data_IF_674597181536
#
_entry.id   IF_674597181536
#
_cell.length_a   1.000
_cell.length_b   1.000
_cell.length_c   1.000
_cell.angle_alpha   90.00
_cell.angle_beta   90.00
_cell.angle_gamma   90.00
#
_symmetry.space_group_name_H-M   'P 1'
#
loop_
_entity.id
_entity.type
_entity.pdbx_description
1 polymer ?
#
# COMPACT_ATOMS: atom_id res chain seq x y z
N UNK A 1 -2.94 -5.90 -26.53
CA UNK A 1 -2.91 -5.23 -28.05
C UNK A 1 -1.69 -5.85 -28.38
N UNK A 2 -0.70 -5.03 -27.95
CA UNK A 2 0.81 -5.34 -28.39
C UNK A 2 1.49 -6.47 -28.66
N UNK A 3 1.23 -7.57 -27.39
CA UNK A 3 1.97 -8.67 -27.65
C UNK A 3 1.01 -9.39 -28.43
N UNK A 4 -0.43 -9.24 -28.77
CA UNK A 4 -0.93 -10.22 -29.46
C UNK A 4 -0.34 -9.45 -30.98
N UNK A 5 -0.17 -8.39 -31.59
CA UNK A 5 0.20 -7.92 -32.56
C UNK A 5 1.28 -8.20 -33.04
N UNK A 6 2.16 -8.42 -31.87
CA UNK A 6 3.80 -9.43 -31.66
C UNK A 6 4.01 -10.55 -32.06
N UNK A 7 2.77 -11.60 -31.38
CA UNK A 7 2.85 -12.30 -31.77
C UNK A 7 2.41 -12.99 -33.27
N UNK A 8 1.45 -12.17 -33.96
CA UNK A 8 1.02 -11.83 -35.15
C UNK A 8 2.09 -11.45 -36.08
N UNK A 9 2.49 -10.93 -35.71
CA UNK A 9 4.16 -10.38 -36.70
C UNK A 9 5.12 -11.63 -36.69
N UNK A 10 5.19 -12.26 -35.47
CA UNK A 10 5.91 -13.50 -35.63
C UNK A 10 5.78 -14.72 -36.38
N UNK A 11 4.13 -15.28 -36.64
CA UNK A 11 3.85 -15.57 -37.63
C UNK A 11 3.89 -15.40 -39.04
N UNK A 12 3.97 -13.72 -38.85
CA UNK A 12 3.83 -13.67 -40.77
C UNK A 12 5.38 -13.71 -41.26
N UNK A 13 6.53 -13.15 -40.23
CA UNK A 13 7.63 -13.16 -40.56
C UNK A 13 8.26 -13.90 -40.24
N UNK A 14 7.93 -15.07 -39.71
CA UNK A 14 9.03 -16.00 -39.10
C UNK A 14 9.79 -16.32 -38.00
N UNK A 15 9.64 -15.34 -37.10
CA UNK A 15 10.22 -14.32 -36.49
C UNK A 15 10.27 -15.55 -35.05
N UNK A 16 11.38 -15.70 -34.33
CA UNK A 16 11.19 -16.69 -33.18
C UNK A 16 11.29 -15.53 -31.35
N UNK A 17 10.75 -14.49 -31.97
CA UNK A 17 10.54 -13.82 -30.49
C UNK A 17 10.15 -14.25 -29.50
N UNK A 18 10.38 -14.38 -28.34
CA UNK A 18 9.83 -15.48 -27.32
C UNK A 18 8.57 -13.85 -26.62
N UNK A 19 7.86 -14.33 -25.99
CA UNK A 19 6.81 -13.32 -25.63
C UNK A 19 7.07 -13.80 -23.74
N UNK A 20 7.30 -12.77 -23.05
CA UNK A 20 7.06 -13.19 -21.28
C UNK A 20 6.36 -12.21 -20.75
N UNK A 21 5.33 -12.56 -19.88
CA UNK A 21 4.86 -11.90 -19.45
C UNK A 21 5.23 -11.08 -17.86
N UNK A 22 4.63 -10.52 -16.95
CA UNK A 22 4.45 -10.69 -15.55
C UNK A 22 3.56 -10.26 -14.80
N UNK A 23 2.96 -10.46 -14.16
CA UNK A 23 1.74 -10.44 -13.46
C UNK A 23 2.07 -10.39 -11.83
N UNK A 24 1.87 -8.79 -11.51
CA UNK A 24 2.19 -8.32 -10.06
C UNK A 24 0.96 -8.89 -9.03
N UNK A 25 0.49 -8.87 -9.77
CA UNK A 25 -1.00 -8.94 -8.74
C UNK A 25 -1.34 -10.55 -7.99
N UNK A 26 -2.24 -11.13 -7.04
CA UNK A 26 -2.28 -12.19 -7.07
C UNK A 26 -3.36 -13.04 -7.81
N UNK A 27 -4.28 -12.25 -8.69
CA UNK A 27 -4.77 -12.73 -9.69
C UNK A 27 -4.69 -12.13 -11.05
N UNK A 28 -4.81 -12.55 -11.86
CA UNK A 28 -4.55 -12.36 -12.93
C UNK A 28 -5.01 -11.20 -14.06
N UNK A 29 -4.65 -9.71 -14.04
CA UNK A 29 -5.50 -9.00 -14.99
C UNK A 29 -5.84 -9.67 -16.36
N UNK A 30 -6.75 -9.03 -16.56
CA UNK A 30 -7.67 -9.50 -17.91
C UNK A 30 -6.73 -9.05 -18.79
N UNK A 31 -5.46 -8.53 -19.37
CA UNK A 31 -4.70 -8.46 -20.48
C UNK A 31 -3.86 -9.56 -20.20
N UNK A 32 -3.28 -9.63 -18.67
CA UNK A 32 -2.08 -11.02 -18.44
C UNK A 32 -3.08 -11.95 -18.53
N UNK A 33 -4.30 -12.28 -18.50
CA UNK A 33 -5.18 -13.72 -18.67
C UNK A 33 -5.18 -14.11 -20.25
N UNK A 34 -5.58 -13.26 -21.15
CA UNK A 34 -5.27 -13.58 -22.45
C UNK A 34 -3.91 -13.70 -23.22
N UNK A 35 -2.70 -12.71 -23.13
CA UNK A 35 -1.40 -12.87 -22.93
C UNK A 35 -0.80 -14.25 -22.66
N UNK A 36 -1.42 -14.75 -21.25
CA UNK A 36 -0.81 -16.07 -20.94
C UNK A 36 -0.77 -16.75 -21.88
N UNK A 37 -2.09 -17.72 -23.08
CA UNK A 37 -2.41 -18.54 -23.97
C UNK A 37 -1.41 -18.03 -24.87
N UNK A 38 -0.20 -17.18 -25.14
CA UNK A 38 0.63 -16.94 -26.15
C UNK A 38 1.93 -16.48 -25.53
N UNK A 39 2.20 -16.52 -24.06
CA UNK A 39 3.18 -16.38 -23.35
C UNK A 39 4.24 -17.69 -23.36
N UNK A 40 5.27 -17.93 -23.87
CA UNK A 40 6.65 -18.76 -23.50
C UNK A 40 6.52 -18.85 -21.68
N UNK A 41 6.88 -18.00 -21.34
CA UNK A 41 6.30 -17.93 -19.15
C UNK A 41 6.19 -16.86 -19.24
N UNK A 42 5.25 -16.70 -17.82
CA UNK A 42 4.80 -16.08 -17.07
C UNK A 42 5.31 -15.59 -15.61
N UNK A 43 6.18 -14.96 -15.28
CA UNK A 43 6.36 -14.37 -13.98
C UNK A 43 5.43 -14.03 -12.98
N UNK A 44 5.11 -14.32 -11.98
CA UNK A 44 4.05 -13.94 -11.08
C UNK A 44 4.88 -13.58 -9.65
N UNK A 45 4.43 -12.31 -8.93
CA UNK A 45 4.92 -12.04 -7.93
C UNK A 45 4.14 -12.35 -6.69
N UNK A 46 3.32 -13.33 -6.65
CA UNK A 46 2.84 -14.08 -5.14
C UNK A 46 2.78 -15.57 -5.92
N UNK A 47 3.06 -16.36 -5.19
CA UNK A 47 3.49 -17.86 -5.04
C UNK A 47 1.51 -18.16 -5.02
N UNK A 48 1.73 -19.35 -5.43
CA UNK A 48 0.54 -19.92 -5.72
C UNK A 48 0.59 -21.50 -5.43
N UNK A 49 -0.10 -21.88 -4.48
CA UNK A 49 0.02 -23.17 -4.40
C UNK A 49 0.50 -24.47 -5.45
N UNK A 50 -0.68 -24.12 -6.33
CA UNK A 50 -0.33 -24.75 -7.39
C UNK A 50 -0.34 -24.05 -8.63
N UNK A 51 0.81 -23.62 -9.02
CA UNK A 51 1.27 -22.92 -10.23
C UNK A 51 0.85 -23.79 -11.51
N UNK A 52 0.80 -22.82 -12.37
CA UNK A 52 0.68 -23.40 -14.03
C UNK A 52 1.62 -23.69 -14.61
N UNK A 53 2.19 -24.11 -15.73
CA UNK A 53 2.83 -24.89 -15.88
C UNK A 53 3.96 -23.91 -16.90
N UNK A 54 3.84 -22.55 -17.06
CA UNK A 54 4.53 -21.40 -17.45
C UNK A 54 4.58 -19.86 -16.27
N UNK A 55 4.42 -20.66 -15.45
CA UNK A 55 4.50 -19.71 -14.28
C UNK A 55 5.97 -19.78 -13.90
N UNK A 56 6.30 -19.17 -13.37
CA UNK A 56 7.70 -18.92 -12.26
C UNK A 56 7.64 -17.86 -11.13
N UNK A 57 7.64 -18.04 -10.05
CA UNK A 57 7.54 -17.44 -9.09
C UNK A 57 8.94 -16.58 -9.18
N UNK A 58 8.63 -14.94 -8.93
CA UNK A 58 10.04 -13.89 -8.95
C UNK A 58 10.12 -13.01 -8.08
N UNK A 59 8.60 -12.93 -7.23
CA UNK A 59 8.50 -11.65 -6.66
C UNK A 59 8.17 -10.41 -6.98
N UNK A 60 8.09 -9.74 -6.31
CA UNK A 60 7.84 -8.12 -6.61
C UNK A 60 9.25 -7.42 -7.32
N UNK A 61 9.12 -6.40 -7.94
CA UNK A 61 10.03 -5.59 -8.66
C UNK A 61 10.01 -4.56 -7.46
N UNK A 62 10.75 -4.13 -6.49
CA UNK A 62 10.83 -2.68 -6.07
C UNK A 62 12.44 -2.13 -5.85
N UNK A 63 12.71 -0.80 -5.79
CA UNK A 63 13.97 -0.59 -5.51
C UNK A 63 13.80 -0.72 -3.58
N UNK A 64 15.58 -1.23 -3.38
CA UNK A 64 15.68 -1.85 -2.44
C UNK A 64 16.38 -0.05 -1.64
N UNK A 65 15.50 0.24 -0.74
CA UNK A 65 15.78 1.44 -0.38
C UNK A 65 16.42 1.22 1.34
N UNK A 66 17.35 0.05 1.40
CA UNK A 66 17.35 -0.50 2.75
C UNK A 66 18.56 0.60 3.71
N UNK A 67 17.97 1.80 3.59
CA UNK A 67 17.92 2.77 4.95
C UNK A 67 18.04 2.62 5.91
N UNK A 68 18.96 2.72 6.67
CA UNK A 68 18.49 2.87 8.08
C UNK A 68 17.32 3.91 8.93
N UNK A 69 16.62 3.32 9.91
CA UNK A 69 16.07 3.92 10.57
C UNK A 69 16.93 5.12 10.77
N UNK A 70 16.73 6.85 9.81
CA UNK A 70 16.97 7.74 10.72
C UNK A 70 15.82 7.81 11.94
N UNK A 71 16.14 8.29 13.18
CA UNK A 71 15.82 8.60 14.16
C UNK A 71 14.73 9.91 13.56
N UNK A 72 13.93 10.59 13.43
CA UNK A 72 13.10 11.14 13.49
C UNK A 72 12.45 11.63 14.86
N UNK A 73 12.98 12.93 15.30
CA UNK A 73 12.62 13.32 16.56
C UNK A 73 11.72 12.42 17.37
N UNK A 74 12.29 11.96 18.43
CA UNK A 74 11.21 11.19 19.19
C UNK A 74 9.86 11.84 19.51
N UNK A 75 10.30 12.94 19.87
CA UNK A 75 9.03 13.99 20.11
C UNK A 75 7.33 13.60 19.57
N UNK A 76 7.38 13.04 18.25
CA UNK A 76 6.20 12.88 17.47
C UNK A 76 5.90 11.75 16.98
N UNK A 77 4.96 11.50 16.58
CA UNK A 77 4.10 10.31 16.11
C UNK A 77 4.37 10.87 14.42
N UNK A 78 4.80 9.95 13.35
CA UNK A 78 4.77 10.29 12.30
C UNK A 78 4.05 9.23 11.74
N UNK A 79 3.10 9.82 11.04
CA UNK A 79 1.64 8.94 10.30
C UNK A 79 1.71 9.51 8.81
N UNK A 80 2.15 8.34 7.75
CA UNK A 80 2.07 8.55 6.38
C UNK A 80 1.10 8.13 5.91
N UNK A 81 -0.27 8.65 4.95
CA UNK A 81 -0.83 8.50 3.71
C UNK A 81 -0.42 8.41 3.17
N UNK A 82 -0.99 7.05 1.96
CA UNK A 82 -0.53 6.85 0.92
C UNK A 82 -1.03 6.18 -0.13
N UNK A 83 -1.88 6.75 -1.10
CA UNK A 83 -3.29 6.42 -2.13
C UNK A 83 -2.16 5.37 -2.89
N UNK A 84 -0.99 5.28 -3.02
CA UNK A 84 -0.21 4.60 -4.37
C UNK A 84 -0.07 5.96 -5.51
N UNK A 85 0.67 5.37 -6.63
CA UNK A 85 0.87 5.54 -7.47
C UNK A 85 0.24 7.16 -7.97
N UNK A 86 -1.10 7.32 -8.00
CA UNK A 86 -2.25 8.20 -8.84
C UNK A 86 -2.88 9.09 -7.42
N UNK A 87 -2.33 8.63 -6.03
CA UNK A 87 -2.92 8.78 -4.87
C UNK A 87 -4.39 8.59 -4.55
N UNK A 88 -5.28 8.80 -3.56
CA UNK A 88 -6.86 8.40 -2.92
C UNK A 88 -7.18 9.36 -2.58
N UNK A 89 -8.27 9.98 -2.78
CA UNK A 89 -9.34 11.05 -2.47
C UNK A 89 -10.10 10.22 -1.49
N UNK A 90 -10.45 8.55 -1.25
CA UNK A 90 -10.99 8.03 -0.67
C UNK A 90 -10.02 7.89 0.58
N UNK A 91 -8.71 7.37 0.64
CA UNK A 91 -8.19 7.50 1.82
C UNK A 91 -7.95 9.26 2.44
N UNK A 92 -7.78 9.91 1.97
CA UNK A 92 -7.71 11.52 2.39
C UNK A 92 -8.89 11.53 3.19
N UNK A 93 -10.17 11.06 2.58
CA UNK A 93 -11.67 11.72 3.42
C UNK A 93 -11.64 10.63 4.25
N UNK A 94 -10.71 9.81 4.23
CA UNK A 94 -11.27 8.56 5.82
C UNK A 94 -10.17 9.14 6.99
N UNK A 95 -8.98 9.52 6.40
CA UNK A 95 -8.07 10.37 7.71
C UNK A 95 -8.53 11.76 7.83
N UNK A 96 -9.30 12.47 7.05
CA UNK A 96 -10.06 13.91 7.79
C UNK A 96 -11.04 13.63 8.77
N UNK A 97 -11.56 12.45 8.50
CA UNK A 97 -12.92 11.60 9.65
C UNK A 97 -11.94 11.56 10.68
N UNK A 98 -10.99 10.79 10.56
CA UNK A 98 -10.32 10.48 11.92
C UNK A 98 -9.82 11.25 12.69
N UNK A 99 -9.01 12.07 12.05
CA UNK A 99 -8.92 13.58 12.94
C UNK A 99 -9.66 14.51 13.26
N UNK A 100 -10.96 14.31 12.71
CA UNK A 100 -12.23 15.25 13.44
C UNK A 100 -12.61 14.47 15.09
N UNK A 101 -12.04 13.11 14.91
CA UNK A 101 -12.50 12.40 15.89
C UNK A 101 -11.28 12.64 17.38
N UNK A 102 -10.28 12.97 16.93
CA UNK A 102 -9.43 12.76 17.81
C UNK A 102 -9.10 14.29 18.68
N UNK A 103 -8.89 14.37 20.16
CA UNK A 103 -8.53 15.50 20.99
C UNK A 103 -7.73 15.94 20.54
N UNK A 104 -7.47 17.42 20.64
CA UNK A 104 -6.33 18.30 20.45
C UNK A 104 -5.21 18.06 21.26
N UNK A 105 -5.08 17.08 22.45
CA UNK A 105 -3.71 16.94 22.87
C UNK A 105 -3.10 15.74 22.16
N UNK A 106 -3.70 14.85 21.28
CA UNK A 106 -3.38 13.85 20.82
C UNK A 106 -2.63 14.36 19.25
N UNK A 107 -3.29 14.93 18.45
CA UNK A 107 -2.86 16.00 17.62
C UNK A 107 -1.66 17.02 17.75
N UNK A 108 -1.52 17.54 18.82
CA UNK A 108 -0.11 18.26 19.04
C UNK A 108 1.30 17.65 18.55
N UNK A 109 0.93 16.31 19.14
CA UNK A 109 1.96 15.09 18.91
C UNK A 109 2.06 14.51 18.07
N UNK A 110 1.12 14.47 16.63
CA UNK A 110 1.38 13.91 15.72
C UNK A 110 2.02 14.79 14.48
N UNK A 111 2.58 14.06 13.83
CA UNK A 111 3.01 14.85 12.53
C UNK A 111 2.19 14.12 11.14
N UNK A 112 1.78 14.34 10.34
CA UNK A 112 1.19 13.89 9.25
C UNK A 112 1.69 14.08 7.53
N UNK A 113 2.22 13.26 7.04
CA UNK A 113 2.65 13.42 6.05
C UNK A 113 1.77 12.42 4.84
N UNK A 114 1.59 13.25 4.30
CA UNK A 114 0.09 13.34 3.69
C UNK A 114 -0.18 12.93 1.78
N UNK A 115 -0.05 12.21 1.42
CA UNK A 115 -0.39 11.97 -0.33
C UNK A 115 -1.88 12.33 -0.89
N UNK A 116 -2.10 14.09 -1.27
CA UNK A 116 -2.82 13.97 -2.13
C UNK A 116 -2.69 14.09 -3.70
N UNK A 117 -3.84 13.03 -4.40
CA UNK A 117 -3.71 13.49 -5.84
C UNK A 117 -3.36 14.91 -6.37
N UNK A 118 -2.42 14.94 -7.65
CA UNK A 118 -2.70 16.33 -7.60
C UNK A 118 -3.33 17.35 -8.08
N UNK A 119 -4.13 16.37 -8.79
CA UNK A 119 -5.45 17.69 -9.41
C UNK A 119 -6.74 18.32 -8.02
N UNK A 120 -6.41 17.41 -7.14
CA UNK A 120 -6.76 17.57 -5.74
C UNK A 120 -6.34 18.55 -4.22
N UNK A 121 -5.08 18.55 -5.36
CA UNK A 121 -4.04 19.37 -3.62
C UNK A 121 -4.00 20.41 -2.93
N UNK A 122 -4.46 21.41 -3.91
CA UNK A 122 -5.24 22.94 -3.18
C UNK A 122 -6.46 22.44 -2.30
N UNK A 123 -7.49 21.80 -2.71
CA UNK A 123 -8.67 21.54 -2.43
C UNK A 123 -8.36 20.71 -0.73
N UNK A 124 -7.74 19.70 -0.75
CA UNK A 124 -7.33 19.15 0.53
C UNK A 124 -6.33 19.62 1.44
N UNK A 125 -5.31 20.35 0.64
CA UNK A 125 -4.37 20.64 1.35
C UNK A 125 -5.73 21.71 2.36
N UNK A 126 -6.22 22.79 2.33
CA UNK A 126 -6.86 23.53 2.66
C UNK A 126 -7.72 22.84 3.87
N UNK A 127 -8.58 22.10 3.42
CA UNK A 127 -9.26 20.85 4.40
C UNK A 127 -8.38 20.40 5.76
N UNK A 128 -7.23 20.39 5.40
CA UNK A 128 -6.33 19.68 6.75
C UNK A 128 -5.72 20.25 7.65
N UNK A 129 -5.48 22.31 6.67
CA UNK A 129 -4.86 23.21 7.16
C UNK A 129 -5.72 23.79 8.20
N UNK A 130 -7.54 23.67 7.70
CA UNK A 130 -8.58 24.03 8.82
C UNK A 130 -8.67 23.16 10.10
N UNK A 131 -7.80 21.93 10.06
CA UNK A 131 -7.90 20.95 11.23
C UNK A 131 -6.12 20.51 12.13
N UNK A 132 -5.27 21.24 11.45
CA UNK A 132 -4.21 20.98 12.24
C UNK A 132 -3.37 22.02 11.98
N UNK A 133 -2.28 22.33 12.88
CA UNK A 133 -1.35 23.13 12.32
C UNK A 133 -0.34 23.13 11.37
N UNK A 134 0.06 24.22 10.94
CA UNK A 134 0.62 23.50 9.96
C UNK A 134 2.29 23.55 9.71
N UNK A 135 2.48 22.96 10.89
CA UNK A 135 3.85 22.68 11.15
C UNK A 135 3.83 21.01 11.56
N UNK A 136 2.54 20.54 11.83
CA UNK A 136 2.20 19.30 11.90
C UNK A 136 1.99 18.68 11.12
N UNK A 137 1.70 18.79 9.47
CA UNK A 137 1.03 18.42 8.50
C UNK A 137 2.49 18.80 7.10
N UNK A 138 2.51 17.74 6.21
CA UNK A 138 3.64 17.85 5.42
C UNK A 138 2.14 17.18 3.97
N UNK A 139 2.45 17.75 3.02
CA UNK A 139 1.74 17.73 1.35
C UNK A 139 2.26 17.27 0.52
N UNK A 140 2.68 16.18 -0.51
CA UNK A 140 3.26 15.82 -1.47
C UNK A 140 1.92 15.05 -2.41
N UNK A 141 2.74 14.77 -3.64
CA UNK A 141 1.49 14.53 -4.94
C UNK A 141 1.92 13.20 -5.14
N UNK A 142 3.71 12.84 -5.15
CA UNK A 142 4.28 11.76 -5.45
C UNK A 142 5.75 11.78 -4.79
N UNK A 143 6.03 10.67 -4.28
CA UNK A 143 7.41 10.72 -3.74
C UNK A 143 8.46 9.02 -3.86
N UNK A 144 9.24 9.30 -4.95
CA UNK A 144 9.73 8.34 -5.03
C UNK A 144 10.76 7.62 -3.85
N UNK A 145 11.07 6.56 -3.80
CA UNK A 145 12.06 6.35 -2.73
C UNK A 145 11.52 6.67 -1.26
N UNK A 146 10.51 5.83 -0.82
CA UNK A 146 10.06 6.60 0.69
C UNK A 146 10.94 5.61 1.60
N UNK A 147 11.50 6.03 2.67
CA UNK A 147 11.96 4.97 3.53
C UNK A 147 11.11 4.95 4.53
N UNK A 148 10.04 3.91 4.58
CA UNK A 148 9.30 3.08 5.88
C UNK A 148 9.36 3.08 6.91
N UNK A 149 10.50 2.75 7.16
CA UNK A 149 11.06 2.90 8.66
C UNK A 149 10.97 3.90 9.30
N UNK A 150 11.06 5.14 8.56
CA UNK A 150 10.57 6.33 9.32
C UNK A 150 9.18 6.74 10.01
N UNK A 151 8.28 6.14 9.53
CA UNK A 151 7.03 6.21 9.89
C UNK A 151 7.03 5.13 10.77
N UNK A 152 5.97 6.42 12.04
CA UNK A 152 5.44 4.98 12.92
C UNK A 152 4.01 4.58 12.76
N UNK A 153 3.32 5.52 11.61
CA UNK A 153 2.08 4.40 11.59
C UNK A 153 2.14 4.57 9.90
N UNK A 154 1.78 3.88 8.87
CA UNK A 154 1.06 3.87 7.63
C UNK A 154 -0.02 3.62 7.11
N UNK A 155 -1.13 4.11 6.56
CA UNK A 155 -2.43 4.19 5.74
C UNK A 155 -1.87 4.55 4.62
N UNK A 156 -2.59 2.81 3.87
CA UNK A 156 -1.89 2.85 2.65
C UNK A 156 -3.41 1.93 1.64
N UNK A 157 -3.19 2.09 0.64
CA UNK A 157 -4.05 0.99 -0.47
C UNK A 157 -3.22 -0.23 -0.40
N UNK A 158 -3.64 -1.36 -0.93
CA UNK A 158 -2.84 -2.56 -0.94
C UNK A 158 -2.66 -3.44 -2.37
N UNK A 159 -2.67 -2.10 -3.03
CA UNK A 159 -1.88 -2.19 -4.51
C UNK A 159 -0.52 -2.94 -4.68
N UNK A 160 -0.61 -3.98 -5.40
CA UNK A 160 0.85 -5.18 -5.40
C UNK A 160 2.18 -4.29 -4.61
N UNK A 161 2.55 -3.33 -5.38
CA UNK A 161 3.65 -2.82 -5.62
C UNK A 161 3.63 -2.30 -4.04
N UNK A 162 2.69 -1.50 -3.26
CA UNK A 162 2.55 -0.74 -1.92
C UNK A 162 2.69 -1.73 -1.37
N UNK A 163 2.19 -3.02 -0.88
CA UNK A 163 2.48 -4.20 -0.52
C UNK A 163 3.31 -4.81 0.29
N UNK A 164 4.21 -5.40 -1.00
CA UNK A 164 5.42 -5.51 -0.98
C UNK A 164 6.36 -4.55 -0.87
N UNK A 165 6.28 -3.51 -1.15
CA UNK A 165 7.77 -2.37 -0.96
C UNK A 165 7.40 -1.97 0.71
N UNK A 166 6.35 -1.71 1.28
CA UNK A 166 6.14 -1.43 2.36
C UNK A 166 6.07 -2.65 3.68
N UNK A 167 5.90 -3.89 3.19
CA UNK A 167 6.12 -4.70 4.14
C UNK A 167 7.55 -5.13 4.06
N UNK A 168 8.25 -5.26 2.68
CA UNK A 168 9.90 -5.11 2.95
C UNK A 168 10.74 -4.69 4.33
N UNK A 169 9.77 -2.92 4.45
CA UNK A 169 10.92 -2.34 5.26
C UNK A 169 10.00 -2.11 6.86
N UNK A 170 8.79 -2.89 7.02
CA UNK A 170 7.97 -2.42 8.23
C UNK A 170 7.04 -2.76 8.37
N UNK A 171 6.13 -3.54 9.08
CA UNK A 171 4.78 -4.10 9.46
C UNK A 171 3.72 -2.80 10.36
N UNK A 172 4.17 -1.68 10.03
CA UNK A 172 3.77 -0.78 10.65
C UNK A 172 2.87 0.11 9.97
N UNK A 173 2.29 -0.85 9.58
CA UNK A 173 0.85 -0.36 8.66
C UNK A 173 -0.57 -0.78 8.78
N UNK A 174 -1.55 -0.25 8.18
CA UNK A 174 -2.72 -0.22 7.82
C UNK A 174 -3.31 -0.09 6.56
N UNK A 175 -3.72 -1.61 6.05
CA UNK A 175 -4.17 -1.18 4.40
C UNK A 175 -5.83 -1.47 4.25
N UNK A 176 -5.88 -0.17 3.30
CA UNK A 176 -7.44 -0.02 3.19
C UNK A 176 -7.89 -0.38 1.63
N UNK A 177 -8.24 -1.72 1.06
CA UNK A 177 -8.33 -2.18 -0.11
C UNK A 177 -9.13 -1.24 -1.19
N UNK A 178 -9.37 -0.98 -2.45
CA UNK A 178 -10.09 -0.25 -2.65
C UNK A 178 -11.15 -1.28 -3.09
N UNK A 179 -12.45 -1.38 -2.79
CA UNK A 179 -12.99 -2.48 -2.86
C UNK A 179 -13.93 -2.20 -4.08
N UNK A 180 -14.21 -0.84 -4.97
CA UNK A 180 -14.91 -1.14 -5.74
C UNK A 180 -14.01 -1.10 -7.38
N UNK A 181 -13.02 -1.60 -6.87
CA UNK A 181 -11.89 -1.84 -8.07
C UNK A 181 -12.00 -3.30 -8.37
N UNK A 182 -12.11 -2.62 -10.03
CA UNK A 182 -12.38 -3.87 -11.21
C UNK A 182 -11.46 -5.17 -10.58
N UNK A 183 -12.18 -6.23 -11.22
CA UNK A 183 -11.55 -7.55 -10.46
C UNK A 183 -11.17 -7.51 -8.59
N UNK A 184 -11.39 -6.77 -7.97
CA UNK A 184 -10.96 -6.87 -6.36
C UNK A 184 -9.41 -6.99 -5.75
N UNK A 185 -8.67 -6.78 -7.09
CA UNK A 185 -7.11 -7.16 -7.21
C UNK A 185 -6.57 -7.21 -5.61
N UNK A 186 -6.90 -5.56 -5.14
CA UNK A 186 -6.38 -5.02 -3.92
C UNK A 186 -6.81 -6.33 -3.00
N UNK A 187 -8.16 -6.53 -2.72
CA UNK A 187 -8.91 -7.11 -1.76
C UNK A 187 -7.67 -8.74 -1.86
N UNK A 188 -7.73 -9.52 -2.88
CA UNK A 188 -6.94 -10.52 -3.06
C UNK A 188 -5.52 -10.67 -2.68
N UNK A 189 -4.90 -9.32 -3.39
CA UNK A 189 -3.48 -9.08 -2.77
C UNK A 189 -3.08 -9.21 -1.22
N UNK A 190 -4.28 -8.75 -0.53
CA UNK A 190 -4.26 -8.58 0.50
C UNK A 190 -4.51 -9.80 1.59
N UNK A 191 -5.45 -10.65 0.71
CA UNK A 191 -6.37 -11.67 1.96
C UNK A 191 -4.65 -13.05 1.59
N UNK A 192 -3.81 -12.82 0.97
CA UNK A 192 -2.75 -13.72 0.64
C UNK A 192 -1.96 -13.31 1.44
N UNK A 193 -1.21 -12.62 2.22
CA UNK A 193 -0.76 -12.20 3.17
C UNK A 193 -1.47 -12.58 4.36
N UNK A 194 -2.45 -12.70 4.59
CA UNK A 194 -3.06 -12.78 5.97
C UNK A 194 -3.21 -14.26 5.61
N UNK A 195 -3.59 -14.95 5.01
CA UNK A 195 -3.45 -16.93 4.80
C UNK A 195 -2.38 -17.00 4.95
N UNK A 196 -0.81 -16.60 4.91
CA UNK A 196 0.68 -17.07 5.20
C UNK A 196 0.62 -16.62 6.75
N UNK A 197 -0.41 -16.50 7.72
CA UNK A 197 -0.18 -16.66 9.37
C UNK A 197 0.75 -15.49 9.30
N UNK A 198 1.29 -14.80 8.49
CA UNK A 198 1.55 -13.01 9.16
C UNK A 198 0.86 -12.49 9.96
N UNK A 199 1.50 -11.88 11.36
CA UNK A 199 0.79 -11.25 11.89
C UNK A 199 0.01 -9.91 11.50
N UNK A 200 0.03 -9.67 10.09
CA UNK A 200 -0.54 -8.50 10.04
C UNK A 200 -2.33 -8.08 9.26
N UNK A 201 -2.46 -9.23 10.64
CA UNK A 201 -4.31 -8.57 10.45
C UNK A 201 -5.02 -6.79 10.51
N UNK A 202 -4.17 -6.10 9.62
CA UNK A 202 -4.24 -5.14 9.86
C UNK A 202 -5.28 -4.33 8.59
N UNK A 203 -6.66 -4.49 8.94
CA UNK A 203 -7.55 -3.71 8.20
C UNK A 203 -7.85 -2.44 8.50
N UNK A 204 -7.53 -1.31 8.06
CA UNK A 204 -8.43 0.07 8.38
C UNK A 204 -9.99 -0.07 8.29
N UNK A 205 -10.60 -0.45 9.02
CA UNK A 205 -11.91 -0.82 9.07
C UNK A 205 -12.63 0.95 9.95
N UNK A 206 -13.07 1.40 8.75
CA UNK A 206 -13.90 2.61 9.40
C UNK A 206 -14.95 2.32 10.12
N UNK A 207 -14.71 2.99 11.03
CA UNK A 207 -15.84 3.93 12.45
C UNK A 207 -15.90 2.50 13.36
N UNK A 208 -14.82 1.85 13.82
CA UNK A 208 -15.19 0.93 14.54
C UNK A 208 -14.47 1.12 16.17
N UNK A 209 -13.57 2.06 15.77
CA UNK A 209 -12.43 2.94 17.18
C UNK A 209 -11.60 3.81 15.90
N UNK A 210 -11.14 4.88 16.72
CA UNK A 210 -10.21 5.84 15.86
C UNK A 210 -8.61 4.83 15.89
N UNK A 211 -8.30 4.54 14.82
CA UNK A 211 -7.08 3.52 14.73
C UNK A 211 -5.84 4.89 15.10
N UNK A 212 -5.69 5.97 14.96
CA UNK A 212 -4.40 6.82 15.10
C UNK A 212 -4.90 6.85 16.30
N UNK A 213 -6.29 7.06 17.57
CA UNK A 213 -5.58 7.24 18.74
C UNK A 213 -5.44 6.22 19.74
N UNK A 214 -5.73 5.07 19.07
CA UNK A 214 -5.53 3.76 19.55
C UNK A 214 -3.91 3.74 19.47
N UNK A 215 -3.30 3.71 17.65
CA UNK A 215 -1.68 3.83 17.86
C UNK A 215 -1.28 4.22 18.63
N UNK A 216 -1.21 5.97 18.57
CA UNK A 216 -1.29 6.58 19.78
C UNK A 216 -1.15 6.26 21.18
N UNK A 217 -1.97 6.09 22.14
CA UNK A 217 -2.14 5.60 23.47
C UNK A 217 -1.49 4.22 23.60
N UNK A 218 -1.22 3.47 22.67
CA UNK A 218 -0.25 2.43 22.69
C UNK A 218 1.05 2.56 22.98
N UNK A 219 1.06 3.18 21.65
CA UNK A 219 3.02 3.74 21.81
C UNK A 219 3.34 4.76 22.86
N UNK A 220 2.36 5.03 23.64
CA UNK A 220 2.74 5.57 24.93
C UNK A 220 3.03 4.51 26.04
N UNK A 221 2.07 4.06 26.13
CA UNK A 221 2.11 2.66 27.05
C UNK A 221 3.15 1.93 26.87
N UNK A 222 3.35 1.62 26.03
CA UNK A 222 4.73 0.61 25.68
C UNK A 222 5.25 0.69 24.43
N UNK A 223 6.38 1.57 23.93
CA UNK A 223 6.84 1.70 22.66
C UNK A 223 7.65 0.26 22.21
N UNK A 224 7.47 -1.19 22.83
CA UNK A 224 8.46 -2.08 22.20
C UNK A 224 6.62 -2.80 22.03
N UNK A 225 5.81 -2.83 22.52
CA UNK A 225 4.73 -3.38 22.22
C UNK A 225 3.60 -3.18 20.47
N UNK A 226 4.41 -2.55 19.99
CA UNK A 226 3.56 -2.28 18.48
C UNK A 226 2.91 -3.58 17.55
N UNK A 227 4.01 -4.57 18.54
CA UNK A 227 3.33 -6.32 17.59
C UNK A 227 2.13 -6.81 18.27
N UNK A 228 1.60 -6.02 19.58
CA UNK A 228 0.84 -6.39 20.24
C UNK A 228 -0.81 -5.67 20.30
N UNK A 229 -0.91 -4.92 19.20
CA UNK A 229 -2.08 -3.64 18.58
C UNK A 229 -2.44 -4.42 17.42
N UNK A 230 -1.94 -5.39 17.19
CA UNK A 230 -2.70 -5.97 15.80
C UNK A 230 -3.73 -7.28 16.61
N UNK A 231 -3.49 -7.92 17.66
CA UNK A 231 -4.21 -8.58 17.47
C UNK A 231 -6.21 -8.28 17.96
N UNK A 232 -6.45 -6.95 18.34
CA UNK A 232 -7.87 -6.95 19.31
C UNK A 232 -8.76 -6.07 17.41
N UNK A 233 -8.42 -6.30 16.49
CA UNK A 233 -9.56 -5.71 15.64
C UNK A 233 -10.40 -7.32 14.90
N UNK A 234 -10.17 -8.18 15.40
CA UNK A 234 -11.01 -9.74 14.87
C UNK A 234 -12.10 -9.83 16.12
N UNK A 235 -12.98 -9.24 16.91
CA UNK A 235 -14.23 -9.94 16.88
C UNK A 235 -15.63 -9.99 16.67
#
# INVERSE_FOLDING_TARGET
>A
PILLISKLFNIIFFSSNKIYIHEQNFIYGLANKINYLIAKNAFISFPKVNMRSKEIFVGNFFLDTNKPREKLDGKFVNVLLMGGSAGSLELNNKLLEEIKLLDSKYLEKIKFFIQIPDSHINIYKKKYEDLLDNDNCSFFTFKNNLNFKEYDLILSRSGSGSINEILYQTNNVYFMPHLISRDQHQKFNLSYFFSQNMSLKKFWIPNKKNIISQFYFNSLINPYSIEKIICYTTR
#
